data_IF_410634194425
#
_entry.id   IF_410634194425
#
_cell.length_a   1.000
_cell.length_b   1.000
_cell.length_c   1.000
_cell.angle_alpha   90.00
_cell.angle_beta   90.00
_cell.angle_gamma   90.00
#
_symmetry.space_group_name_H-M   'P 1'
#
loop_
_entity.id
_entity.type
_entity.pdbx_description
1 polymer ?
#
# COMPACT_ATOMS: atom_id res chain seq x y z
N UNK A 1 2.04 5.48 -30.97
CA UNK A 1 2.38 5.21 -29.93
C UNK A 1 4.08 4.96 -30.57
N UNK A 2 4.29 3.31 -30.63
CA UNK A 2 5.27 2.89 -31.50
C UNK A 2 5.81 3.15 -32.74
N UNK A 3 4.76 3.71 -33.90
CA UNK A 3 5.79 4.42 -35.00
C UNK A 3 6.14 5.94 -34.62
N UNK A 4 5.42 6.50 -33.64
CA UNK A 4 5.57 8.15 -33.35
C UNK A 4 6.22 8.83 -32.50
N UNK A 5 6.60 7.46 -31.33
CA UNK A 5 7.10 7.67 -30.11
C UNK A 5 8.29 7.23 -30.25
N UNK A 6 8.59 5.80 -30.84
CA UNK A 6 9.37 4.68 -30.55
C UNK A 6 9.73 3.98 -29.19
N UNK A 7 8.61 4.13 -28.30
CA UNK A 7 8.47 3.89 -27.36
C UNK A 7 8.63 2.34 -27.40
N UNK A 8 9.57 1.35 -27.57
CA UNK A 8 9.40 0.11 -27.60
C UNK A 8 10.34 -0.57 -26.20
N UNK A 9 9.34 -1.54 -25.94
CA UNK A 9 10.52 -2.34 -24.98
C UNK A 9 11.58 -3.14 -25.41
N UNK A 10 12.28 -2.56 -24.09
CA UNK A 10 14.11 -3.30 -24.61
C UNK A 10 13.64 -4.74 -24.27
N UNK A 11 14.79 -5.46 -25.36
CA UNK A 11 14.67 -6.64 -25.35
C UNK A 11 15.08 -7.67 -23.33
N UNK A 12 15.61 -6.82 -22.74
CA UNK A 12 16.37 -7.34 -22.04
C UNK A 12 15.50 -6.90 -20.84
N UNK A 13 14.39 -5.94 -20.96
CA UNK A 13 13.53 -6.02 -19.79
C UNK A 13 11.97 -6.65 -20.10
N UNK A 14 11.81 -7.04 -21.36
CA UNK A 14 11.02 -7.75 -21.78
C UNK A 14 11.47 -9.38 -20.67
N UNK A 15 12.62 -10.19 -20.88
CA UNK A 15 13.57 -11.00 -20.32
C UNK A 15 13.25 -11.03 -19.07
N UNK A 16 13.73 -9.82 -18.39
CA UNK A 16 13.25 -10.08 -16.85
C UNK A 16 11.97 -9.73 -16.42
N UNK A 17 11.07 -9.39 -17.49
CA UNK A 17 9.30 -9.55 -17.09
C UNK A 17 9.23 -10.92 -17.09
N UNK A 18 9.44 -11.66 -18.13
CA UNK A 18 8.69 -13.15 -18.13
C UNK A 18 9.68 -13.57 -17.18
N UNK A 19 10.78 -13.74 -16.97
CA UNK A 19 11.16 -14.27 -15.74
C UNK A 19 10.03 -14.04 -14.20
N UNK A 20 9.95 -12.55 -14.58
CA UNK A 20 8.88 -12.07 -12.99
C UNK A 20 7.82 -12.85 -12.98
N UNK A 21 7.10 -12.89 -14.34
CA UNK A 21 5.55 -13.76 -14.88
C UNK A 21 5.71 -14.90 -14.21
N UNK A 22 6.62 -16.05 -14.36
CA UNK A 22 6.72 -17.39 -14.12
C UNK A 22 6.27 -17.68 -12.11
N UNK A 23 6.41 -16.59 -11.31
CA UNK A 23 6.42 -16.28 -9.98
C UNK A 23 4.92 -15.76 -9.85
N UNK A 24 4.65 -15.18 -10.63
CA UNK A 24 2.89 -14.09 -10.25
C UNK A 24 1.74 -14.26 -9.52
N UNK A 25 1.29 -15.42 -10.01
CA UNK A 25 0.64 -16.03 -8.75
C UNK A 25 0.58 -16.67 -7.71
N UNK A 26 1.95 -17.07 -7.25
CA UNK A 26 2.13 -17.18 -6.08
C UNK A 26 2.47 -16.19 -5.43
N UNK A 27 2.97 -14.99 -5.94
CA UNK A 27 3.11 -13.88 -4.77
C UNK A 27 2.00 -12.85 -4.95
N UNK A 28 1.16 -12.70 -6.10
CA UNK A 28 -0.28 -12.16 -5.53
C UNK A 28 -0.78 -13.10 -4.68
N UNK A 29 -0.62 -14.62 -4.68
CA UNK A 29 -1.32 -14.78 -3.11
C UNK A 29 -0.78 -14.72 -1.97
N UNK A 30 0.67 -14.64 -1.92
CA UNK A 30 0.78 -14.21 -0.77
C UNK A 30 0.62 -12.70 -0.19
N UNK A 31 1.20 -11.71 -1.27
CA UNK A 31 0.95 -10.41 -0.92
C UNK A 31 -0.46 -10.15 -0.51
N UNK A 32 -1.87 -10.74 -0.97
CA UNK A 32 -3.23 -10.43 -0.60
C UNK A 32 -3.06 -11.36 0.25
N UNK A 33 -2.65 -12.53 1.08
CA UNK A 33 -2.63 -13.70 2.34
C UNK A 33 -2.29 -12.28 3.80
N UNK A 34 -0.94 -12.02 3.48
CA UNK A 34 -0.38 -10.79 4.00
C UNK A 34 -1.24 -9.63 4.41
N UNK A 35 -1.51 -8.71 2.83
CA UNK A 35 -2.59 -7.79 3.25
C UNK A 35 -3.69 -7.69 4.48
N UNK A 36 -4.51 -9.11 3.74
CA UNK A 36 -5.90 -8.96 4.46
C UNK A 36 -5.36 -9.24 6.06
N UNK A 37 -4.27 -9.75 6.55
CA UNK A 37 -3.89 -9.91 7.94
C UNK A 37 -3.62 -8.72 8.87
N UNK A 38 -2.76 -7.62 7.97
CA UNK A 38 -1.91 -6.45 8.51
C UNK A 38 -3.66 -5.64 8.35
N UNK A 39 -4.50 -6.07 7.35
CA UNK A 39 -6.06 -4.56 7.50
C UNK A 39 -6.52 -5.22 8.60
N UNK A 40 -6.30 -6.43 9.36
CA UNK A 40 -7.08 -6.91 10.65
C UNK A 40 -6.34 -6.31 11.67
N UNK A 41 -5.23 -6.35 11.78
CA UNK A 41 -4.25 -5.49 12.70
C UNK A 41 -4.67 -4.18 12.81
N UNK A 42 -4.53 -3.43 11.59
CA UNK A 42 -4.91 -1.74 11.79
C UNK A 42 -5.83 -1.92 11.80
N UNK A 43 -6.84 -2.27 11.74
CA UNK A 43 -8.24 -1.99 12.17
C UNK A 43 -8.80 -2.14 13.84
N UNK A 44 -8.21 -3.12 14.23
CA UNK A 44 -8.43 -3.20 15.50
C UNK A 44 -7.36 -2.13 16.54
N UNK A 45 -6.49 -1.28 15.94
CA UNK A 45 -5.25 -0.50 16.68
C UNK A 45 -5.88 0.55 17.31
N UNK A 46 -5.47 0.99 18.03
CA UNK A 46 -6.13 2.54 19.06
C UNK A 46 -5.79 3.37 18.41
N UNK A 47 -4.58 3.00 17.25
CA UNK A 47 -3.75 4.69 17.28
C UNK A 47 -4.40 5.09 15.37
N UNK A 48 -5.06 4.19 14.92
CA UNK A 48 -5.02 3.82 13.75
C UNK A 48 -7.01 4.40 13.50
N UNK A 49 -7.29 5.75 12.89
CA UNK A 49 -8.75 5.85 12.70
C UNK A 49 -9.43 5.52 12.21
N UNK A 50 -9.04 4.93 10.68
CA UNK A 50 -9.28 4.39 9.52
C UNK A 50 -8.30 3.84 8.46
N UNK A 51 -9.28 2.28 8.24
CA UNK A 51 -8.48 1.96 7.20
C UNK A 51 -9.61 1.82 5.69
N UNK A 52 -8.12 2.23 4.74
CA UNK A 52 -9.27 1.97 3.34
C UNK A 52 -8.89 0.67 2.78
N UNK A 53 -9.61 -0.09 2.86
CA UNK A 53 -9.48 -1.85 1.90
C UNK A 53 -10.93 -1.92 1.56
N UNK A 54 -10.79 -2.47 0.22
CA UNK A 54 -12.02 -2.75 -0.32
C UNK A 54 -12.94 -3.83 0.12
N UNK A 55 -12.57 -4.87 0.80
CA UNK A 55 -12.79 -6.31 1.57
C UNK A 55 -13.54 -5.65 2.98
N UNK A 56 -12.94 -4.89 3.64
CA UNK A 56 -14.07 -4.50 4.68
C UNK A 56 -15.86 -4.02 4.99
N UNK A 57 -16.24 -3.98 5.46
CA UNK A 57 -17.78 -4.76 5.78
C UNK A 57 -18.31 -3.03 5.66
N UNK A 58 -17.57 -1.73 6.38
CA UNK A 58 -17.63 -0.83 6.39
C UNK A 58 -17.33 0.42 4.77
N UNK A 59 -16.66 -0.73 3.88
CA UNK A 59 -16.24 -0.42 2.72
C UNK A 59 -17.50 0.05 1.66
N UNK A 60 -17.77 0.98 0.78
CA UNK A 60 -18.72 1.22 0.11
C UNK A 60 -18.66 -0.19 -1.31
N UNK A 61 -17.39 -0.10 -1.37
CA UNK A 61 -17.08 -1.38 -2.35
C UNK A 61 -17.43 -2.55 -2.01
N UNK A 62 -17.27 -3.27 -0.64
CA UNK A 62 -17.26 -4.31 -0.65
C UNK A 62 -18.09 -5.56 -1.34
N UNK A 63 -19.29 -5.19 -1.40
CA UNK A 63 -20.26 -6.03 -2.45
C UNK A 63 -19.50 -6.20 -4.02
N UNK A 64 -18.69 -5.09 -4.18
CA UNK A 64 -18.35 -4.93 -6.08
C UNK A 64 -17.07 -5.85 -5.50
N UNK A 65 -16.57 -5.69 -4.53
CA UNK A 65 -15.02 -6.35 -4.11
C UNK A 65 -15.54 -8.22 -4.36
N UNK A 66 -16.66 -8.51 -3.42
CA UNK A 66 -16.45 -9.47 -3.64
C UNK A 66 -17.40 -10.30 -4.74
N UNK A 67 -18.28 -9.75 -5.47
CA UNK A 67 -18.35 -10.11 -7.03
C UNK A 67 -17.39 -10.24 -7.81
N UNK A 68 -16.26 -9.05 -8.20
CA UNK A 68 -15.55 -8.82 -9.34
C UNK A 68 -13.66 -9.39 -8.57
N UNK A 69 -13.41 -9.59 -7.83
CA UNK A 69 -12.42 -10.33 -7.00
C UNK A 69 -12.08 -10.89 -5.73
N UNK A 70 -13.06 -12.47 -6.39
CA UNK A 70 -13.34 -13.08 -5.05
C UNK A 70 -11.81 -14.00 -4.81
N UNK A 71 -10.64 -13.85 -5.40
CA UNK A 71 -9.34 -14.11 -5.15
C UNK A 71 -8.93 -13.22 -4.42
N UNK A 72 -9.10 -12.41 -3.84
CA UNK A 72 -8.52 -11.28 -3.51
C UNK A 72 -8.53 -9.66 -3.90
N UNK A 73 -8.31 -8.51 -3.16
CA UNK A 73 -8.89 -7.23 -3.58
C UNK A 73 -7.09 -6.55 -3.44
N UNK A 74 -5.83 -7.08 -3.48
CA UNK A 74 -5.06 -6.75 -3.75
C UNK A 74 -4.23 -6.34 -2.44
N UNK A 75 -2.83 -5.77 -2.67
CA UNK A 75 -2.60 -5.76 -1.42
C UNK A 75 -1.70 -3.96 -1.05
N UNK A 76 -2.57 -3.49 -1.68
CA UNK A 76 -2.59 -1.67 -1.71
C UNK A 76 -3.15 -1.47 -1.08
N UNK A 77 -3.15 -0.42 0.38
CA UNK A 77 -4.39 0.02 0.74
C UNK A 77 -3.74 1.76 1.58
N UNK A 78 -4.46 1.75 1.83
CA UNK A 78 -4.17 3.67 2.63
C UNK A 78 -4.82 3.12 4.18
N UNK A 79 -4.11 3.69 4.95
CA UNK A 79 -4.64 3.86 6.76
C UNK A 79 -4.76 5.38 6.99
N UNK A 80 -5.44 5.66 8.22
CA UNK A 80 -5.13 6.79 8.46
C UNK A 80 -4.61 6.87 10.16
N UNK A 81 -3.61 7.18 10.78
CA UNK A 81 -3.40 7.67 11.73
C UNK A 81 -4.22 8.77 12.58
N UNK A 82 -4.19 8.45 13.78
CA UNK A 82 -5.04 9.41 15.11
C UNK A 82 -3.71 10.32 15.02
N UNK A 83 -4.16 11.64 14.34
CA UNK A 83 -2.97 12.99 14.54
C UNK A 83 -3.02 13.48 13.10
N UNK A 84 -2.15 13.95 12.92
CA UNK A 84 -1.99 14.70 11.15
C UNK A 84 -0.51 14.36 10.62
N UNK A 85 -0.37 15.43 9.91
CA UNK A 85 0.96 14.72 9.55
C UNK A 85 2.38 14.42 9.96
N UNK A 86 2.51 15.40 11.43
CA UNK A 86 3.64 14.68 12.11
C UNK A 86 3.35 13.61 12.52
N UNK A 87 2.02 12.94 13.19
CA UNK A 87 2.05 11.43 13.33
C UNK A 87 2.25 10.43 12.35
N UNK A 88 1.66 10.79 10.91
CA UNK A 88 1.70 9.97 10.05
C UNK A 88 3.58 9.73 9.82
N UNK A 89 4.54 10.96 9.45
CA UNK A 89 5.56 10.64 9.60
C UNK A 89 6.69 10.40 10.65
N UNK A 90 5.73 10.41 11.95
CA UNK A 90 6.49 9.70 12.67
C UNK A 90 6.49 8.07 12.52
N UNK A 91 5.06 7.44 11.73
CA UNK A 91 5.10 6.04 12.32
C UNK A 91 6.01 5.82 10.88
N UNK A 92 6.17 6.17 10.32
CA UNK A 92 6.97 6.05 8.56
C UNK A 92 8.18 5.91 9.31
N UNK A 93 9.28 6.84 9.87
CA UNK A 93 10.38 7.35 10.27
C UNK A 93 11.03 6.26 11.17
N UNK A 94 9.42 5.51 11.90
CA UNK A 94 10.41 4.54 13.10
C UNK A 94 9.89 3.02 12.60
N UNK A 95 9.61 2.76 10.98
CA UNK A 95 9.65 1.65 10.27
C UNK A 95 10.71 0.97 9.56
N UNK A 96 11.67 -0.12 10.12
CA UNK A 96 12.65 -0.99 10.58
C UNK A 96 12.92 -1.89 8.54
N UNK A 97 11.33 -1.98 8.45
CA UNK A 97 11.42 -3.18 7.55
C UNK A 97 10.86 -2.62 6.49
N UNK A 98 9.64 -1.54 6.20
CA UNK A 98 9.01 -1.23 4.98
C UNK A 98 10.30 0.07 4.80
N UNK A 99 9.90 -0.16 3.51
CA UNK A 99 10.91 0.96 2.58
C UNK A 99 10.17 2.19 2.17
N UNK A 100 10.25 3.68 2.93
CA UNK A 100 9.83 4.50 2.33
C UNK A 100 10.18 4.72 0.83
N UNK A 101 9.61 4.50 -0.38
CA UNK A 101 9.56 4.56 -1.95
C UNK A 101 8.26 4.49 -2.11
N UNK A 102 8.25 5.38 -3.20
CA UNK A 102 6.86 5.86 -4.19
C UNK A 102 6.33 4.37 -5.05
N UNK A 103 7.34 3.75 -5.19
CA UNK A 103 6.98 2.07 -6.21
C UNK A 103 5.66 1.42 -5.30
N UNK A 104 5.07 0.79 -5.91
CA UNK A 104 4.31 -0.39 -5.32
C UNK A 104 4.30 -2.11 -6.17
N UNK A 105 3.69 -2.73 -5.26
CA UNK A 105 3.90 -4.36 -5.86
C UNK A 105 5.23 -4.83 -6.06
N UNK A 106 5.88 -4.17 -5.35
CA UNK A 106 7.36 -4.91 -5.02
C UNK A 106 7.33 -5.97 -4.36
N UNK A 107 8.02 -7.40 -4.40
CA UNK A 107 8.50 -8.51 -3.36
C UNK A 107 8.88 -7.50 -1.81
N UNK A 108 9.06 -6.04 -1.70
CA UNK A 108 9.58 -5.54 -0.44
C UNK A 108 8.81 -4.82 -0.35
N UNK A 109 8.23 -4.73 0.97
CA UNK A 109 6.53 -4.14 1.86
C UNK A 109 7.60 -2.58 1.77
N UNK A 110 6.35 -1.79 1.10
CA UNK A 110 6.88 -0.33 0.69
C UNK A 110 5.89 0.57 1.83
N UNK A 111 6.18 2.02 1.98
CA UNK A 111 5.34 2.74 2.53
C UNK A 111 5.47 4.47 1.83
N UNK A 112 4.37 4.62 1.57
CA UNK A 112 4.79 6.03 1.48
C UNK A 112 3.78 7.03 2.12
N UNK A 113 4.47 7.90 2.55
CA UNK A 113 2.81 9.84 2.92
C UNK A 113 2.85 10.32 1.44
N UNK A 114 1.48 9.63 0.81
CA UNK A 114 0.71 10.45 -0.15
C UNK A 114 0.77 11.60 -0.62
N UNK A 115 0.46 12.55 0.71
CA UNK A 115 0.51 14.05 0.70
C UNK A 115 2.03 14.70 0.45
N UNK A 116 2.39 14.39 0.92
CA UNK A 116 4.05 15.00 0.92
C UNK A 116 5.08 14.27 -0.30
N UNK A 117 4.88 13.48 -0.89
CA UNK A 117 5.82 12.56 -2.21
C UNK A 117 4.56 12.25 -3.60
N UNK A 118 3.89 11.12 -3.22
CA UNK A 118 3.37 10.82 -4.76
C UNK A 118 2.56 12.28 -5.38
N UNK A 119 1.78 12.45 -4.56
CA UNK A 119 0.83 13.86 -4.77
C UNK A 119 1.34 15.00 -3.94
N UNK A 120 2.58 15.55 -3.65
CA UNK A 120 2.86 16.43 -3.16
C UNK A 120 3.42 17.39 -4.13
N UNK A 121 3.29 17.56 -5.53
CA UNK A 121 2.44 18.69 -6.72
C UNK A 121 0.90 19.29 -6.64
N UNK A 122 0.40 18.65 -5.69
CA UNK A 122 -1.31 19.12 -5.99
C UNK A 122 -1.11 19.97 -4.91
N UNK A 123 -2.20 21.39 -4.70
CA UNK A 123 -2.75 22.14 -3.88
C UNK A 123 -2.84 21.35 -2.77
N UNK A 124 -3.40 21.99 -1.40
CA UNK A 124 -4.05 21.35 -0.47
C UNK A 124 -5.44 21.16 -1.03
N UNK A 125 -5.99 21.43 -1.31
CA UNK A 125 -7.39 21.62 -2.27
C UNK A 125 -7.71 20.43 -2.87
N UNK A 126 -6.62 20.60 -4.27
CA UNK A 126 -6.73 19.31 -4.76
C UNK A 126 -6.57 18.01 -4.36
N UNK A 127 -5.43 18.31 -3.03
CA UNK A 127 -5.57 16.69 -2.18
C UNK A 127 -6.52 16.43 -1.56
N UNK A 128 -7.02 17.31 -0.32
CA UNK A 128 -9.02 17.02 -0.18
C UNK A 128 -9.33 16.53 -1.18
N UNK A 129 -10.01 17.33 -2.41
CA UNK A 129 -10.94 17.39 -3.48
C UNK A 129 -10.36 15.58 -4.07
N UNK A 130 -9.11 14.69 -3.73
CA UNK A 130 -8.92 13.63 -4.04
C UNK A 130 -8.66 12.63 -2.89
N UNK A 131 -9.45 12.92 -1.68
CA UNK A 131 -9.65 11.97 -1.06
C UNK A 131 -8.10 11.84 0.00
N UNK A 132 -6.98 12.59 -0.45
CA UNK A 132 -6.09 12.39 0.43
C UNK A 132 -5.54 13.70 1.69
N UNK A 133 -5.63 12.90 2.50
CA UNK A 133 -5.61 13.55 4.08
C UNK A 133 -3.76 13.39 4.47
N UNK A 134 -3.68 14.59 5.18
CA UNK A 134 -2.35 14.72 6.01
C UNK A 134 -2.22 13.57 6.65
N UNK A 135 -2.95 13.22 6.97
CA UNK A 135 -2.59 12.04 8.30
C UNK A 135 -2.49 10.25 7.88
N UNK A 136 -2.85 10.54 6.31
CA UNK A 136 -2.83 9.33 5.51
C UNK A 136 -1.18 8.01 5.12
N UNK A 137 -1.53 7.42 5.48
CA UNK A 137 -0.35 6.32 5.22
C UNK A 137 -0.99 5.42 4.03
N UNK A 138 0.02 5.36 2.80
CA UNK A 138 -0.38 3.99 1.98
C UNK A 138 0.58 2.70 2.31
N UNK A 139 0.22 1.58 2.29
CA UNK A 139 1.59 0.82 2.37
C UNK A 139 0.70 -0.22 0.80
N UNK A 140 2.37 -0.42 0.43
CA UNK A 140 2.21 -1.95 -0.67
C UNK A 140 2.81 -3.20 0.11
N UNK A 141 1.99 -3.83 0.52
CA UNK A 141 2.62 -5.32 1.35
C UNK A 141 3.04 -6.13 0.38
N UNK A 142 4.49 -6.67 0.81
CA UNK A 142 5.60 -7.31 -0.23
C UNK A 142 5.29 -8.68 0.75
N UNK A 143 6.14 -9.33 0.19
CA UNK A 143 6.59 -11.09 0.61
C UNK A 143 6.53 -11.94 1.76
N UNK A 144 7.30 -10.92 2.54
CA UNK A 144 8.11 -10.82 3.84
C UNK A 144 7.33 -11.79 5.10
N UNK A 145 8.11 -12.84 6.10
CA UNK A 145 6.72 -12.67 6.91
C UNK A 145 5.73 -12.01 7.50
N UNK A 146 4.78 -11.95 7.84
CA UNK A 146 3.58 -11.21 8.15
C UNK A 146 3.47 -11.07 9.58
N UNK A 147 4.25 -11.72 10.08
CA UNK A 147 4.41 -11.47 11.84
C UNK A 147 5.66 -10.46 11.97
N UNK A 148 6.48 -10.47 11.34
CA UNK A 148 7.46 -9.54 11.65
C UNK A 148 7.10 -8.08 10.84
N UNK A 149 6.46 -8.35 9.93
CA UNK A 149 5.66 -7.13 9.64
C UNK A 149 4.34 -6.46 10.37
N UNK A 150 3.94 -7.04 10.83
CA UNK A 150 2.41 -6.62 11.67
C UNK A 150 3.95 -6.27 13.26
N UNK A 151 4.54 -6.82 13.24
CA UNK A 151 5.49 -6.14 15.06
C UNK A 151 6.39 -4.78 14.52
N UNK A 152 6.51 -4.29 13.32
CA UNK A 152 6.87 -3.32 12.74
C UNK A 152 6.35 -2.44 12.49
N UNK A 153 5.05 -2.79 12.17
CA UNK A 153 4.28 -1.47 12.52
C UNK A 153 3.75 -1.33 14.05
N UNK A 154 3.53 -2.26 14.60
CA UNK A 154 3.04 -1.99 15.99
C UNK A 154 4.18 -0.86 17.13
N UNK A 155 5.20 -1.76 16.70
CA UNK A 155 6.69 -0.61 17.22
C UNK A 155 6.61 0.83 16.67
N UNK A 156 6.01 0.92 15.29
CA UNK A 156 6.23 2.29 14.79
C UNK A 156 5.29 2.85 15.51
N UNK A 157 3.57 2.50 14.88
CA UNK A 157 2.25 2.72 15.86
C UNK A 157 2.44 3.54 17.42
N UNK A 158 3.28 2.24 17.84
CA UNK A 158 3.23 3.09 19.31
C UNK A 158 4.68 4.01 19.70
N UNK A 159 5.05 4.63 18.77
CA UNK A 159 5.36 6.26 18.56
C UNK A 159 4.77 7.40 18.59
N UNK A 160 3.89 7.44 18.49
CA UNK A 160 2.56 8.32 18.56
C UNK A 160 1.43 7.96 19.47
#
# INVERSE_FOLDING_TARGET
>A
MLRDTGAALSPFNAFLLLQGLETLSLRVERHVQNAEKIVDFLVNHPKVEKVNYPKLADSPYHALAEKYLPKGVGSIFTFHVKGGEAEARKVIDHLEIFSDLANVADAKSLVVHPATTTHGQLSEKDLEAAGVTPNQIRLSIGLENVDDLIEDLRLALEKI
#
